data_IF_649340443298
#
_entry.id   IF_649340443298
#
_cell.length_a   1.000
_cell.length_b   1.000
_cell.length_c   1.000
_cell.angle_alpha   90.00
_cell.angle_beta   90.00
_cell.angle_gamma   90.00
#
_symmetry.space_group_name_H-M   'P 1'
#
loop_
_entity.id
_entity.type
_entity.pdbx_description
1 polymer ?
#
# COMPACT_ATOMS: atom_id res chain seq x y z
N UNK A 1 -36.27 19.64 -41.84
CA UNK A 1 -35.71 20.00 -40.20
C UNK A 1 -35.44 18.82 -40.03
N UNK A 2 -33.80 18.68 -40.35
CA UNK A 2 -32.52 17.83 -40.45
C UNK A 2 -32.24 17.70 -39.09
N UNK A 3 -32.77 16.53 -38.51
CA UNK A 3 -31.87 16.32 -37.13
C UNK A 3 -30.87 15.76 -37.10
N UNK A 4 -29.37 16.22 -36.60
CA UNK A 4 -27.94 16.42 -36.73
C UNK A 4 -27.45 14.76 -36.08
N UNK A 5 -27.59 13.74 -37.26
CA UNK A 5 -27.31 12.33 -35.93
C UNK A 5 -26.17 12.33 -36.16
N UNK A 6 -25.10 12.97 -36.38
CA UNK A 6 -23.40 13.10 -35.71
C UNK A 6 -23.16 13.61 -34.14
N UNK A 7 -24.33 13.73 -33.59
CA UNK A 7 -23.66 13.95 -31.65
C UNK A 7 -23.99 12.81 -30.84
N UNK A 8 -25.20 11.66 -31.34
CA UNK A 8 -25.08 10.45 -30.72
C UNK A 8 -24.03 9.57 -30.43
N UNK A 9 -22.83 9.56 -31.71
CA UNK A 9 -21.87 8.24 -31.40
C UNK A 9 -20.88 9.11 -30.47
N UNK A 10 -20.57 10.71 -30.18
CA UNK A 10 -19.45 10.51 -29.50
C UNK A 10 -19.71 10.38 -27.99
N UNK A 11 -21.11 10.81 -27.54
CA UNK A 11 -21.39 10.10 -26.34
C UNK A 11 -20.99 9.05 -26.06
N UNK A 12 -20.96 7.51 -26.95
CA UNK A 12 -20.70 6.41 -26.19
C UNK A 12 -19.66 6.04 -25.88
N UNK A 13 -18.60 7.02 -26.87
CA UNK A 13 -17.14 6.27 -26.81
C UNK A 13 -16.63 6.86 -25.56
N UNK A 14 -16.65 7.95 -24.54
CA UNK A 14 -16.65 9.10 -23.67
C UNK A 14 -17.11 7.84 -22.59
N UNK A 15 -18.28 7.24 -22.57
CA UNK A 15 -18.65 6.51 -21.61
C UNK A 15 -17.80 5.07 -21.45
N UNK A 16 -17.28 4.94 -22.51
CA UNK A 16 -16.50 2.93 -22.88
C UNK A 16 -14.96 3.64 -22.18
N UNK A 17 -14.35 4.90 -22.54
CA UNK A 17 -13.17 5.01 -21.74
C UNK A 17 -12.84 5.00 -20.35
N UNK A 18 -13.80 5.83 -19.92
CA UNK A 18 -13.96 5.43 -18.41
C UNK A 18 -14.69 4.63 -17.36
N UNK A 19 -15.65 3.90 -18.41
CA UNK A 19 -15.76 2.67 -17.65
C UNK A 19 -14.14 1.38 -17.56
N UNK A 20 -13.48 1.60 -19.03
CA UNK A 20 -11.94 1.35 -18.65
C UNK A 20 -11.54 1.33 -17.94
N UNK A 21 -11.38 2.96 -16.89
CA UNK A 21 -10.46 3.29 -16.23
C UNK A 21 -10.78 2.79 -15.04
N UNK A 22 -12.40 2.81 -14.48
CA UNK A 22 -12.74 2.10 -13.29
C UNK A 22 -12.56 0.44 -13.09
N UNK A 23 -12.03 0.01 -14.24
CA UNK A 23 -12.13 -1.59 -13.88
C UNK A 23 -10.88 -1.42 -14.04
N UNK A 24 -9.94 -1.29 -14.64
CA UNK A 24 -8.09 -1.17 -14.02
C UNK A 24 -7.58 -0.76 -13.14
N UNK A 25 -8.73 -0.16 -12.34
CA UNK A 25 -8.32 0.36 -10.53
C UNK A 25 -8.71 -0.90 -9.69
N UNK A 26 -10.20 -1.02 -10.35
CA UNK A 26 -10.68 -2.23 -9.45
C UNK A 26 -10.09 -3.43 -9.44
N UNK A 27 -9.19 -3.79 -10.61
CA UNK A 27 -8.38 -4.93 -10.77
C UNK A 27 -7.30 -4.74 -10.18
N UNK A 28 -6.55 -3.74 -10.45
CA UNK A 28 -5.45 -3.05 -9.58
C UNK A 28 -5.71 -3.28 -8.26
N UNK A 29 -6.87 -3.16 -7.36
CA UNK A 29 -7.27 -3.21 -6.14
C UNK A 29 -7.17 -4.77 -6.02
N UNK A 30 -7.97 -5.79 -6.58
CA UNK A 30 -8.59 -6.83 -6.44
C UNK A 30 -6.94 -7.81 -6.29
N UNK A 31 -6.06 -6.99 -7.32
CA UNK A 31 -4.43 -7.82 -7.20
C UNK A 31 -3.75 -7.54 -5.71
N UNK A 32 -3.78 -6.28 -5.30
CA UNK A 32 -3.52 -5.81 -4.26
C UNK A 32 -4.25 -7.14 -2.86
N UNK A 33 -4.71 -6.87 -2.99
CA UNK A 33 -5.83 -7.52 -2.05
C UNK A 33 -5.57 -9.08 -2.14
N UNK A 34 -5.22 -9.55 -3.29
CA UNK A 34 -5.18 -11.21 -3.32
C UNK A 34 -3.61 -11.07 -3.07
N UNK A 35 -2.75 -10.46 -3.12
CA UNK A 35 -1.50 -10.67 -3.02
C UNK A 35 -1.35 -10.38 -1.23
N UNK A 36 -2.21 -9.31 -0.21
CA UNK A 36 -1.88 -9.46 0.86
C UNK A 36 -2.82 -10.72 1.52
N UNK A 37 -4.04 -11.12 1.20
CA UNK A 37 -4.49 -11.99 1.73
C UNK A 37 -3.25 -13.27 1.81
N UNK A 38 -2.85 -13.86 0.06
CA UNK A 38 -1.95 -14.82 0.35
C UNK A 38 -0.46 -14.54 0.73
N UNK A 39 -0.06 -13.24 1.32
CA UNK A 39 1.09 -13.01 2.33
C UNK A 39 0.16 -13.53 3.98
N UNK A 40 -0.62 -13.14 4.05
CA UNK A 40 -1.40 -13.67 5.43
C UNK A 40 -1.28 -15.20 5.41
N UNK A 41 -2.22 -15.76 4.03
CA UNK A 41 -2.09 -17.62 4.26
C UNK A 41 -0.38 -18.06 4.45
N UNK A 42 0.64 -17.64 3.91
CA UNK A 42 1.46 -17.93 3.79
C UNK A 42 2.26 -17.86 5.22
N UNK A 43 2.19 -16.90 5.93
CA UNK A 43 2.23 -16.39 7.33
C UNK A 43 1.67 -17.47 8.18
N UNK A 44 0.38 -17.90 7.89
CA UNK A 44 -0.06 -19.30 8.99
C UNK A 44 0.66 -20.03 8.97
N UNK A 45 0.96 -21.08 7.59
CA UNK A 45 1.16 -21.92 7.26
C UNK A 45 2.49 -21.99 7.83
N UNK A 46 3.75 -20.98 7.53
CA UNK A 46 4.66 -20.64 8.35
C UNK A 46 4.71 -20.81 10.07
N UNK A 47 4.07 -19.99 10.53
CA UNK A 47 3.26 -20.36 12.01
C UNK A 47 3.30 -21.69 12.54
N UNK A 48 1.96 -22.45 11.63
CA UNK A 48 1.64 -23.39 11.63
C UNK A 48 2.89 -24.62 11.65
N UNK A 49 3.84 -24.41 10.81
CA UNK A 49 4.59 -25.57 10.64
C UNK A 49 6.09 -24.86 11.35
N UNK A 50 6.40 -23.87 12.08
CA UNK A 50 7.53 -23.74 12.92
C UNK A 50 7.64 -22.99 14.16
N UNK A 51 6.58 -22.73 14.62
CA UNK A 51 5.59 -21.72 15.88
C UNK A 51 4.77 -22.63 16.58
N UNK A 52 3.80 -23.55 16.05
CA UNK A 52 2.60 -24.24 17.05
C UNK A 52 3.76 -25.14 17.83
N UNK A 53 4.57 -26.14 17.60
CA UNK A 53 5.29 -27.07 17.87
C UNK A 53 6.89 -26.78 18.82
N UNK A 54 6.86 -25.30 18.74
CA UNK A 54 7.83 -24.88 19.19
C UNK A 54 7.99 -25.32 20.70
N UNK A 55 9.21 -26.05 21.01
CA UNK A 55 9.85 -26.01 22.25
C UNK A 55 9.67 -24.83 23.30
N UNK A 56 9.79 -25.35 24.45
CA UNK A 56 9.52 -24.15 25.31
C UNK A 56 11.32 -23.77 26.10
N UNK A 57 11.71 -22.52 25.91
CA UNK A 57 13.01 -22.21 25.78
C UNK A 57 13.56 -22.26 27.03
N UNK A 58 14.64 -23.13 27.23
CA UNK A 58 15.27 -23.41 28.14
C UNK A 58 15.79 -22.42 29.00
N UNK A 59 15.63 -22.22 30.03
CA UNK A 59 16.04 -20.91 31.16
C UNK A 59 17.72 -21.03 31.32
N UNK A 60 18.47 -19.72 31.44
CA UNK A 60 19.59 -19.77 31.20
C UNK A 60 20.30 -20.43 32.81
N UNK A 61 21.39 -20.82 32.90
CA UNK A 61 21.69 -21.88 33.63
C UNK A 61 22.34 -21.03 35.14
N UNK A 62 22.53 -19.76 34.73
CA UNK A 62 22.51 -18.74 36.05
C UNK A 62 21.49 -18.63 37.01
N UNK A 63 20.17 -18.81 36.45
CA UNK A 63 19.05 -18.66 37.36
C UNK A 63 18.77 -19.51 38.45
N UNK A 64 18.14 -18.93 39.45
CA UNK A 64 18.01 -19.90 41.05
C UNK A 64 17.04 -20.80 40.02
N UNK A 65 16.10 -21.97 41.07
CA UNK A 65 15.31 -22.55 40.51
C UNK A 65 13.71 -21.64 40.59
N UNK A 66 13.54 -20.91 41.70
CA UNK A 66 12.40 -19.96 41.47
C UNK A 66 12.52 -19.24 40.48
N UNK A 67 13.79 -18.40 39.89
CA UNK A 67 13.67 -17.96 38.26
C UNK A 67 13.61 -18.53 37.33
N UNK A 68 14.24 -20.02 37.40
CA UNK A 68 13.70 -20.59 36.01
C UNK A 68 12.53 -21.32 36.09
N UNK A 69 11.85 -21.68 37.37
CA UNK A 69 10.19 -21.69 37.27
C UNK A 69 9.47 -20.83 36.59
N UNK A 70 9.39 -19.29 37.34
CA UNK A 70 9.08 -18.35 36.73
C UNK A 70 9.32 -18.05 35.02
N UNK A 71 10.60 -18.38 35.08
CA UNK A 71 11.02 -18.06 33.33
C UNK A 71 10.37 -19.55 32.41
N UNK A 72 9.58 -20.52 32.96
CA UNK A 72 8.94 -21.58 32.51
C UNK A 72 7.74 -21.97 32.41
N UNK A 73 6.88 -20.88 33.55
CA UNK A 73 5.73 -20.80 33.81
C UNK A 73 5.09 -20.12 32.64
N UNK A 74 4.10 -20.96 32.30
CA UNK A 74 2.98 -20.41 30.66
C UNK A 74 2.01 -18.95 31.65
N UNK A 75 2.06 -17.71 30.99
CA UNK A 75 1.71 -16.67 30.81
C UNK A 75 0.26 -16.73 29.91
N UNK A 76 0.03 -17.67 29.46
CA UNK A 76 -1.17 -17.65 28.44
C UNK A 76 -2.39 -17.02 29.32
N UNK A 77 -2.85 -16.07 28.27
CA UNK A 77 -4.10 -15.22 29.18
C UNK A 77 -5.22 -15.12 27.82
N UNK A 78 -6.20 -14.78 27.67
CA UNK A 78 -7.25 -14.44 26.30
C UNK A 78 -6.64 -13.15 25.87
N UNK A 79 -5.40 -12.43 26.53
CA UNK A 79 -5.32 -11.10 25.75
C UNK A 79 -3.74 -11.05 25.14
N UNK A 80 -3.29 -12.40 25.46
CA UNK A 80 -1.91 -13.08 24.86
C UNK A 80 -2.44 -13.65 24.07
N UNK A 81 -3.60 -14.61 23.94
CA UNK A 81 -3.87 -15.46 22.22
C UNK A 81 -4.45 -14.47 21.29
N UNK A 82 -5.51 -13.56 22.17
CA UNK A 82 -5.60 -12.33 20.91
C UNK A 82 -4.55 -11.78 19.76
N UNK A 83 -3.55 -10.97 20.98
CA UNK A 83 -2.29 -10.25 20.22
C UNK A 83 -1.79 -11.92 19.57
N UNK A 84 -1.53 -13.04 19.82
CA UNK A 84 -0.99 -13.83 18.71
C UNK A 84 -1.61 -14.25 17.66
N UNK A 85 -3.50 -14.19 17.33
CA UNK A 85 -4.12 -14.31 16.32
C UNK A 85 -3.94 -12.97 15.78
N UNK A 86 -3.90 -11.80 16.24
CA UNK A 86 -3.67 -10.70 15.35
C UNK A 86 -2.71 -10.61 15.05
N UNK A 87 -1.75 -11.21 14.96
CA UNK A 87 -0.28 -10.98 14.24
C UNK A 87 0.30 -12.16 13.42
N UNK A 88 -0.60 -13.33 13.31
CA UNK A 88 -0.14 -14.09 13.39
C UNK A 88 0.28 -14.50 11.65
N UNK A 89 -0.25 -13.73 10.72
CA UNK A 89 0.45 -14.03 9.50
C UNK A 89 1.80 -13.14 9.47
N UNK A 90 1.97 -12.00 10.04
CA UNK A 90 3.68 -11.39 10.23
C UNK A 90 4.80 -12.31 11.05
N UNK A 91 4.00 -12.91 11.79
CA UNK A 91 4.79 -13.59 13.00
C UNK A 91 4.87 -15.29 11.95
N UNK A 92 4.89 -15.33 11.33
CA UNK A 92 4.70 -17.14 10.11
C UNK A 92 6.08 -16.71 8.75
N UNK A 93 5.22 -15.43 8.54
CA UNK A 93 6.38 -14.91 7.47
C UNK A 93 7.76 -14.89 8.14
N UNK A 94 7.85 -14.49 9.34
CA UNK A 94 9.32 -13.77 9.94
C UNK A 94 10.05 -15.22 10.66
N UNK A 95 9.37 -16.20 10.94
CA UNK A 95 9.47 -17.80 11.31
C UNK A 95 10.05 -18.49 10.10
N UNK A 96 9.25 -18.07 8.96
CA UNK A 96 9.76 -18.74 7.38
C UNK A 96 10.98 -18.44 7.12
N UNK A 97 11.39 -16.96 7.00
CA UNK A 97 12.56 -16.26 6.75
C UNK A 97 14.08 -16.89 7.98
N UNK A 98 13.52 -16.91 9.05
CA UNK A 98 14.66 -17.11 9.95
C UNK A 98 14.49 -18.62 10.53
N UNK A 99 14.26 -19.73 9.92
CA UNK A 99 13.82 -21.27 9.39
C UNK A 99 15.09 -21.28 8.04
N UNK A 100 14.54 -20.42 7.18
CA UNK A 100 15.58 -20.71 6.09
C UNK A 100 17.62 -20.07 6.10
N UNK A 101 17.23 -19.71 7.50
CA UNK A 101 18.81 -18.92 7.90
C UNK A 101 19.11 -19.99 9.05
N UNK A 102 18.54 -21.03 8.97
CA UNK A 102 18.82 -22.27 10.02
C UNK A 102 18.80 -21.58 11.96
N UNK A 103 17.41 -20.97 12.12
CA UNK A 103 16.80 -20.49 13.44
C UNK A 103 17.12 -21.59 14.38
N UNK A 104 17.10 -21.75 15.37
CA UNK A 104 16.34 -22.14 16.38
C UNK A 104 15.23 -21.71 17.08
N UNK A 105 14.01 -22.23 17.01
CA UNK A 105 12.93 -21.69 17.47
C UNK A 105 12.39 -22.32 18.81
N UNK A 106 12.26 -21.34 19.74
CA UNK A 106 11.33 -22.21 20.99
C UNK A 106 10.71 -20.93 21.55
N UNK A 107 9.68 -21.21 22.52
CA UNK A 107 8.66 -20.50 22.83
C UNK A 107 9.28 -19.97 24.28
N UNK A 108 9.29 -18.66 24.43
CA UNK A 108 8.77 -18.05 26.01
C UNK A 108 7.46 -18.00 26.91
N UNK A 109 7.69 -19.09 27.67
CA UNK A 109 6.66 -19.22 28.57
C UNK A 109 5.62 -18.48 29.30
N UNK A 110 6.30 -17.18 29.27
CA UNK A 110 5.66 -16.13 30.31
C UNK A 110 5.04 -15.18 29.69
N UNK A 111 5.24 -15.54 28.20
CA UNK A 111 4.13 -14.17 27.30
C UNK A 111 3.69 -15.09 25.98
N UNK A 112 4.10 -16.34 25.93
CA UNK A 112 3.79 -16.87 24.83
C UNK A 112 4.62 -16.59 23.52
N UNK A 113 5.30 -15.53 23.44
CA UNK A 113 6.52 -15.11 22.71
C UNK A 113 7.04 -16.31 22.00
N UNK A 114 7.46 -16.01 20.19
CA UNK A 114 8.61 -16.82 20.21
C UNK A 114 9.95 -16.30 19.91
N UNK A 115 10.58 -17.18 20.17
CA UNK A 115 12.30 -16.55 19.86
C UNK A 115 13.15 -17.44 19.21
N UNK A 116 13.20 -16.55 17.95
CA UNK A 116 13.94 -17.27 16.50
C UNK A 116 15.74 -16.99 16.75
N UNK A 117 16.20 -17.64 16.91
CA UNK A 117 18.41 -17.15 17.49
C UNK A 117 18.83 -18.08 15.78
N UNK A 118 19.68 -17.46 15.28
CA UNK A 118 20.12 -17.21 14.13
C UNK A 118 21.59 -16.92 14.24
N UNK A 119 22.30 -17.89 13.83
CA UNK A 119 23.59 -17.68 13.88
C UNK A 119 24.62 -16.10 13.87
N UNK A 120 24.00 -15.65 12.47
CA UNK A 120 24.07 -14.33 11.62
C UNK A 120 23.52 -13.63 12.65
N UNK A 121 22.12 -13.70 13.22
CA UNK A 121 22.08 -12.48 14.36
C UNK A 121 20.74 -11.99 13.37
N UNK A 122 20.35 -10.82 13.39
CA UNK A 122 19.49 -9.99 13.16
C UNK A 122 19.09 -8.86 13.52
N UNK A 123 19.31 -7.56 12.91
CA UNK A 123 19.79 -6.09 13.18
C UNK A 123 20.28 -5.99 14.61
N UNK A 124 20.59 -4.80 14.85
CA UNK A 124 21.10 -4.31 16.41
C UNK A 124 20.73 -4.82 17.56
N UNK A 125 20.69 -6.54 17.20
CA UNK A 125 20.79 -7.28 18.58
C UNK A 125 19.23 -7.86 18.89
N UNK A 126 18.26 -7.45 17.69
CA UNK A 126 17.16 -8.60 17.96
C UNK A 126 15.99 -7.71 17.15
N UNK A 127 14.85 -8.26 16.24
CA UNK A 127 13.55 -7.76 16.37
C UNK A 127 12.55 -8.53 16.30
N UNK A 128 11.24 -7.47 16.99
CA UNK A 128 10.31 -8.55 17.27
C UNK A 128 10.05 -7.87 15.46
N UNK A 129 8.79 -9.35 15.07
CA UNK A 129 7.79 -9.08 13.70
C UNK A 129 6.51 -9.98 14.41
N UNK A 130 5.69 -9.50 14.39
CA UNK A 130 4.50 -10.03 15.22
C UNK A 130 4.48 -10.11 16.72
N UNK A 131 4.82 -11.63 17.00
CA UNK A 131 5.23 -11.85 18.58
C UNK A 131 6.06 -12.94 18.52
N UNK A 132 6.94 -13.20 17.09
CA UNK A 132 8.13 -13.29 17.24
C UNK A 132 9.38 -12.68 17.33
N UNK A 133 10.31 -12.90 18.34
CA UNK A 133 11.66 -12.25 18.61
C UNK A 133 12.56 -12.94 17.53
N UNK A 134 13.52 -11.81 16.73
CA UNK A 134 14.14 -12.45 15.61
C UNK A 134 15.28 -11.97 16.80
N UNK A 135 16.48 -13.12 17.02
CA UNK A 135 17.59 -12.50 17.24
C UNK A 135 19.24 -13.32 16.89
N UNK A 136 20.16 -13.13 17.84
CA UNK A 136 21.28 -13.91 17.47
C UNK A 136 21.33 -14.56 18.93
N UNK A 137 21.80 -16.12 18.93
CA UNK A 137 22.47 -16.49 19.69
C UNK A 137 23.48 -15.90 20.67
N UNK A 138 23.25 -15.27 22.01
CA UNK A 138 23.68 -15.11 23.07
C UNK A 138 23.62 -15.44 24.20
N UNK A 139 24.44 -16.02 25.03
CA UNK A 139 24.57 -16.83 26.30
C UNK A 139 25.07 -16.04 27.30
N UNK A 140 25.16 -14.66 27.29
CA UNK A 140 25.67 -14.16 28.41
C UNK A 140 25.13 -12.62 29.02
N UNK A 141 23.80 -12.92 28.81
CA UNK A 141 22.62 -11.77 29.23
C UNK A 141 22.47 -12.66 31.16
N UNK A 142 22.78 -11.99 31.98
CA UNK A 142 21.93 -11.90 33.53
C UNK A 142 20.50 -12.26 33.37
N UNK A 143 19.85 -12.86 34.05
CA UNK A 143 18.33 -12.97 34.33
C UNK A 143 17.51 -11.33 34.26
N UNK A 144 18.11 -10.23 34.86
CA UNK A 144 17.56 -9.41 34.91
C UNK A 144 17.42 -8.51 33.45
N UNK A 145 18.54 -8.50 32.69
CA UNK A 145 18.67 -8.14 31.39
C UNK A 145 18.04 -9.04 30.61
N UNK A 146 17.70 -10.40 30.64
CA UNK A 146 16.73 -10.88 29.61
C UNK A 146 15.73 -10.63 30.24
N UNK A 147 14.39 -10.57 31.38
CA UNK A 147 14.12 -9.97 31.48
C UNK A 147 13.40 -8.80 31.57
N UNK A 148 14.17 -7.47 31.25
CA UNK A 148 14.12 -6.35 31.03
C UNK A 148 13.52 -6.62 29.48
N UNK A 149 14.72 -7.28 28.49
CA UNK A 149 14.64 -7.14 27.35
C UNK A 149 13.36 -7.66 26.87
N UNK A 150 12.98 -9.07 27.32
CA UNK A 150 11.62 -9.60 27.26
C UNK A 150 10.29 -8.60 27.49
N UNK A 151 10.53 -8.08 28.11
CA UNK A 151 9.21 -7.17 28.90
C UNK A 151 9.03 -5.93 27.36
N UNK A 152 10.75 -5.25 27.04
CA UNK A 152 10.34 -4.41 25.87
C UNK A 152 9.83 -5.01 24.83
N UNK A 153 10.31 -6.16 24.55
CA UNK A 153 9.90 -6.93 23.11
C UNK A 153 8.43 -7.31 23.51
N UNK A 154 7.85 -7.47 24.93
CA UNK A 154 6.54 -7.75 24.87
C UNK A 154 5.79 -6.74 24.14
N UNK A 155 6.03 -5.54 24.22
CA UNK A 155 5.54 -3.99 24.30
C UNK A 155 5.55 -4.00 22.80
N UNK A 156 6.51 -4.24 22.04
CA UNK A 156 6.42 -4.30 20.83
C UNK A 156 5.58 -5.61 20.20
N UNK A 157 5.17 -6.53 20.31
CA UNK A 157 4.14 -7.36 20.47
C UNK A 157 2.80 -6.65 20.50
N UNK A 158 2.14 -5.90 21.39
CA UNK A 158 0.64 -5.36 21.71
C UNK A 158 1.16 -4.16 20.89
N UNK A 159 1.99 -2.84 20.32
CA UNK A 159 2.16 -2.39 19.21
C UNK A 159 1.87 -3.16 17.65
N UNK A 160 2.19 -4.08 17.87
CA UNK A 160 2.07 -5.03 16.56
C UNK A 160 0.89 -5.42 15.84
N UNK A 161 -0.06 -5.61 17.17
CA UNK A 161 -1.24 -6.46 17.06
C UNK A 161 -2.16 -5.16 17.43
N UNK A 162 -2.08 -3.76 17.63
CA UNK A 162 -3.02 -2.73 17.96
C UNK A 162 -2.76 -2.11 16.63
N UNK A 163 -1.59 -1.92 15.88
CA UNK A 163 -1.66 -1.52 14.68
C UNK A 163 -2.19 -2.41 13.49
N UNK A 164 -1.86 -3.91 13.53
CA UNK A 164 -2.89 -4.77 13.07
C UNK A 164 -4.04 -4.25 12.74
N UNK A 165 -4.88 -4.22 14.13
CA UNK A 165 -6.34 -3.86 14.22
C UNK A 165 -6.72 -2.83 13.98
N UNK A 166 -5.70 -1.83 13.60
CA UNK A 166 -6.33 -0.67 13.21
C UNK A 166 -6.26 -0.20 11.77
N UNK A 167 -5.37 -0.60 11.03
CA UNK A 167 -4.50 -0.45 9.97
C UNK A 167 -4.05 -1.36 9.17
N UNK A 168 -4.18 -2.62 9.35
CA UNK A 168 -4.01 -3.91 8.67
C UNK A 168 -2.52 -4.25 9.19
N UNK A 169 -2.17 -5.18 8.66
CA UNK A 169 -0.64 -5.92 9.18
C UNK A 169 0.32 -5.15 8.43
N UNK A 170 0.48 -4.65 7.84
CA UNK A 170 1.40 -3.47 7.65
C UNK A 170 1.15 -2.21 8.76
N UNK A 171 0.07 -2.11 8.74
CA UNK A 171 0.99 -0.30 9.77
C UNK A 171 1.08 -0.13 11.11
N UNK A 172 2.05 -0.88 11.65
CA UNK A 172 2.84 -0.70 12.53
C UNK A 172 4.22 -0.70 11.67
N UNK A 173 4.71 -1.66 11.46
CA UNK A 173 5.74 -1.44 10.37
C UNK A 173 5.93 -0.24 9.94
N UNK A 174 5.03 0.23 8.91
CA UNK A 174 4.98 1.21 8.10
C UNK A 174 5.38 2.63 9.02
N UNK A 175 4.47 2.59 10.27
CA UNK A 175 4.27 3.85 11.22
C UNK A 175 5.60 4.03 12.10
N UNK A 176 6.39 2.78 12.56
CA UNK A 176 7.65 2.50 13.08
C UNK A 176 8.52 3.15 12.06
N UNK A 177 8.77 2.45 10.70
CA UNK A 177 9.50 3.14 9.96
C UNK A 177 9.57 4.82 9.44
N UNK A 178 8.71 4.93 9.76
CA UNK A 178 8.39 6.28 9.13
C UNK A 178 8.86 7.13 10.37
N UNK A 179 8.27 7.06 11.15
CA UNK A 179 8.81 7.43 12.68
C UNK A 179 10.76 7.57 13.26
N UNK A 180 11.35 6.56 12.74
CA UNK A 180 12.86 5.63 12.83
C UNK A 180 13.84 7.03 11.70
N UNK A 181 12.47 7.15 10.52
CA UNK A 181 13.22 8.61 10.14
C UNK A 181 13.37 9.80 10.40
N UNK A 182 12.32 9.93 11.70
CA UNK A 182 12.36 11.65 12.12
C UNK A 182 13.26 11.43 13.39
N UNK A 183 12.71 9.97 14.12
CA UNK A 183 13.10 9.96 15.46
C UNK A 183 13.97 8.71 15.63
N UNK A 184 15.12 8.32 15.03
CA UNK A 184 15.96 7.39 14.73
C UNK A 184 16.49 6.75 16.61
N UNK A 185 15.96 5.21 16.74
CA UNK A 185 16.71 4.52 17.60
C UNK A 185 16.06 4.71 19.07
N UNK A 186 16.55 5.51 20.09
CA UNK A 186 16.52 5.57 21.15
C UNK A 186 15.44 6.88 21.48
N UNK A 187 15.17 7.83 20.10
CA UNK A 187 14.28 8.49 19.86
C UNK A 187 13.07 8.04 19.39
N UNK A 188 13.03 6.93 18.93
CA UNK A 188 11.91 6.53 18.26
C UNK A 188 11.06 6.33 19.24
N UNK A 189 9.52 7.07 18.63
CA UNK A 189 8.42 6.95 19.88
C UNK A 189 7.97 5.64 19.93
N UNK A 190 7.68 4.46 19.03
CA UNK A 190 7.35 3.26 19.52
C UNK A 190 8.27 2.68 20.41
N UNK A 191 9.80 2.97 20.39
CA UNK A 191 10.72 2.10 20.93
C UNK A 191 10.70 2.86 22.53
N UNK A 192 10.46 3.99 22.69
CA UNK A 192 10.31 4.87 24.04
C UNK A 192 9.05 3.81 25.04
N UNK A 193 7.95 4.26 23.85
CA UNK A 193 6.32 3.44 24.07
C UNK A 193 7.05 1.72 24.67
N UNK A 194 8.07 1.28 24.23
CA UNK A 194 8.07 0.33 24.39
C UNK A 194 9.28 -0.06 25.72
N UNK A 195 9.89 0.84 26.28
CA UNK A 195 10.54 1.28 27.15
C UNK A 195 11.95 1.10 27.08
N UNK A 196 12.43 2.27 27.06
CA UNK A 196 14.25 2.25 26.42
C UNK A 196 14.68 1.73 27.12
N UNK A 197 15.23 1.59 28.68
CA UNK A 197 15.98 1.08 29.77
C UNK A 197 15.67 -0.35 29.91
N UNK A 198 14.41 -0.79 29.29
CA UNK A 198 14.24 -2.58 29.45
C UNK A 198 14.69 -2.73 28.22
N UNK A 199 15.07 -2.73 26.85
CA UNK A 199 15.32 -2.65 26.00
C UNK A 199 17.03 -3.11 25.74
N UNK A 200 17.81 -2.11 26.63
CA UNK A 200 19.19 -2.06 26.71
C UNK A 200 19.39 -0.41 26.30
N UNK A 201 18.91 0.67 25.86
CA UNK A 201 19.23 1.58 25.35
C UNK A 201 19.13 2.43 26.71
N UNK A 202 20.36 3.60 26.33
CA UNK A 202 20.51 4.33 27.07
C UNK A 202 19.46 6.14 26.67
N UNK A 203 18.93 6.36 27.66
CA UNK A 203 18.13 7.43 28.06
C UNK A 203 18.74 8.48 27.62
N UNK A 204 18.26 9.05 26.26
CA UNK A 204 18.64 10.13 25.47
C UNK A 204 18.48 11.78 25.99
N UNK A 205 19.84 12.46 26.51
CA UNK A 205 19.56 13.48 27.24
C UNK A 205 19.29 14.68 26.28
N UNK A 206 19.51 14.30 25.49
CA UNK A 206 19.37 15.76 23.78
C UNK A 206 18.08 15.24 23.45
N UNK A 207 17.79 16.79 22.91
CA UNK A 207 16.94 16.50 21.84
C UNK A 207 16.90 15.49 20.14
N UNK A 208 16.17 15.08 19.55
CA UNK A 208 16.52 14.11 18.77
C UNK A 208 17.25 15.02 17.06
N UNK A 209 18.12 14.95 16.76
CA UNK A 209 18.31 15.66 15.56
C UNK A 209 17.79 16.17 14.19
N UNK A 210 16.34 15.66 14.70
CA UNK A 210 15.28 15.83 13.65
C UNK A 210 15.11 16.37 12.73
N UNK A 211 15.59 17.89 13.28
CA UNK A 211 15.37 18.54 11.87
C UNK A 211 16.14 18.22 10.85
N UNK A 212 17.84 18.32 11.11
CA UNK A 212 18.48 17.48 9.80
C UNK A 212 17.69 15.97 8.83
N UNK A 213 16.83 15.49 9.95
CA UNK A 213 16.60 14.40 9.03
C UNK A 213 15.60 14.53 8.05
N UNK A 214 14.71 15.25 8.97
CA UNK A 214 13.36 15.80 8.23
C UNK A 214 13.49 16.61 7.15
N UNK A 215 14.39 17.36 7.07
CA UNK A 215 15.11 18.31 6.02
C UNK A 215 15.57 17.14 5.00
N UNK A 216 16.66 16.27 5.37
CA UNK A 216 17.03 15.21 4.51
C UNK A 216 15.65 14.37 3.77
N UNK A 217 14.99 13.78 4.34
CA UNK A 217 13.65 12.98 4.17
C UNK A 217 12.67 14.20 3.06
N UNK A 218 12.47 15.21 3.43
CA UNK A 218 11.36 16.29 2.83
C UNK A 218 12.30 16.28 1.34
N UNK A 219 13.67 16.39 1.24
CA UNK A 219 14.77 16.20 -0.09
C UNK A 219 14.42 15.06 -0.99
N UNK A 220 14.52 14.29 -0.34
CA UNK A 220 14.51 12.67 -1.00
C UNK A 220 12.97 12.77 -1.66
N UNK A 221 12.10 13.04 -0.64
CA UNK A 221 10.67 13.15 -0.85
C UNK A 221 10.45 13.75 -2.08
N UNK A 222 10.67 15.03 -2.04
CA UNK A 222 11.07 16.29 -3.67
C UNK A 222 11.45 15.72 -4.40
N UNK A 223 12.91 15.34 -4.19
CA UNK A 223 13.48 14.57 -5.46
C UNK A 223 12.59 13.00 -5.97
N UNK A 224 11.95 12.25 -5.02
CA UNK A 224 11.14 11.60 -6.00
C UNK A 224 9.71 11.82 -6.56
N UNK A 225 9.26 12.94 -5.85
CA UNK A 225 8.15 13.27 -6.67
C UNK A 225 8.11 14.01 -7.76
N UNK A 226 9.98 14.58 -7.91
CA UNK A 226 9.86 15.52 -8.57
C UNK A 226 10.38 14.60 -10.20
N UNK A 227 11.17 13.31 -10.06
CA UNK A 227 11.27 12.69 -11.20
C UNK A 227 10.26 11.86 -11.52
N UNK A 228 9.25 11.64 -10.87
CA UNK A 228 7.75 10.80 -10.98
C UNK A 228 7.01 12.16 -11.99
N UNK A 229 6.90 13.17 -11.60
CA UNK A 229 6.28 14.68 -12.33
C UNK A 229 7.03 14.29 -13.76
N UNK A 230 8.51 14.29 -13.93
CA UNK A 230 9.29 14.61 -15.11
C UNK A 230 8.98 13.24 -15.73
N UNK A 231 8.81 12.32 -15.12
CA UNK A 231 8.54 10.78 -15.68
C UNK A 231 7.15 10.76 -16.89
N UNK A 232 5.80 11.53 -16.25
CA UNK A 232 4.76 11.54 -15.83
C UNK A 232 4.85 12.91 -17.55
N UNK A 233 5.36 13.79 -17.46
CA UNK A 233 5.62 14.32 -18.57
C UNK A 233 6.17 13.60 -20.23
N UNK A 234 7.36 13.25 -19.56
CA UNK A 234 7.79 12.76 -21.24
C UNK A 234 7.04 11.38 -21.57
N UNK A 235 6.28 10.88 -20.68
CA UNK A 235 5.71 9.90 -21.27
C UNK A 235 4.15 10.47 -21.40
N UNK A 236 3.69 11.25 -21.50
CA UNK A 236 2.35 12.46 -21.77
C UNK A 236 2.87 12.63 -23.81
N UNK A 237 4.26 13.22 -23.65
CA UNK A 237 4.54 13.48 -24.50
C UNK A 237 4.96 12.31 -25.58
N UNK A 238 5.15 11.08 -25.45
CA UNK A 238 5.58 10.32 -26.07
C UNK A 238 3.97 9.72 -26.61
N UNK A 239 3.03 9.30 -25.76
CA UNK A 239 1.89 8.80 -25.79
C UNK A 239 0.99 10.27 -27.10
N UNK A 240 1.34 11.30 -27.27
CA UNK A 240 0.92 12.47 -27.77
C UNK A 240 1.60 12.24 -28.72
N UNK A 241 2.81 11.90 -29.32
CA UNK A 241 3.63 11.55 -30.50
C UNK A 241 3.35 9.79 -31.32
N UNK A 242 2.68 9.41 -30.48
CA UNK A 242 2.19 7.65 -31.22
C UNK A 242 0.79 8.29 -31.45
N UNK A 243 0.16 8.98 -30.70
CA UNK A 243 -1.29 8.61 -31.27
C UNK A 243 -1.36 9.59 -32.73
N UNK A 244 -0.66 10.61 -33.01
CA UNK A 244 -0.13 11.62 -33.36
C UNK A 244 0.28 10.68 -35.39
N UNK A 245 1.43 10.01 -34.95
CA UNK A 245 1.78 8.60 -35.65
C UNK A 245 0.68 7.88 -35.97
N UNK A 246 -0.20 7.71 -35.24
CA UNK A 246 -1.00 6.67 -35.56
C UNK A 246 -2.47 7.27 -36.19
N UNK A 247 -2.69 8.44 -36.51
CA UNK A 247 -4.11 9.00 -36.92
C UNK A 247 -3.50 9.39 -38.59
N UNK A 248 -1.71 9.61 -38.26
CA UNK A 248 -1.25 10.10 -39.87
C UNK A 248 -1.41 8.92 -40.98
N UNK A 249 -0.93 7.45 -40.14
CA UNK A 249 -1.17 5.97 -40.46
C UNK A 249 -2.25 6.12 -40.89
N UNK A 250 -3.36 6.04 -40.35
CA UNK A 250 -4.56 5.69 -40.20
C UNK A 250 -5.67 6.48 -40.96
N UNK A 251 -5.00 7.94 -41.57
CA UNK A 251 -5.74 8.33 -42.41
C UNK A 251 -5.12 8.47 -43.78
N UNK A 252 -4.38 7.63 -44.17
CA UNK A 252 -3.86 7.35 -45.44
C UNK A 252 -3.25 9.10 -46.05
N UNK A 253 -2.89 9.46 -45.68
CA UNK A 253 -2.66 11.20 -46.03
C UNK A 253 -0.92 11.19 -45.96
N UNK A 254 -0.40 10.65 -47.17
CA UNK A 254 0.90 11.21 -47.73
C UNK A 254 0.72 12.28 -46.98
N UNK A 255 2.33 12.59 -46.39
CA UNK A 255 2.68 13.86 -45.74
C UNK A 255 2.30 14.99 -46.58
N UNK A 256 1.78 16.03 -47.10
CA UNK A 256 1.53 17.21 -47.56
C UNK A 256 2.82 17.95 -47.91
N UNK A 257 3.98 17.74 -47.64
CA UNK A 257 5.21 18.59 -47.66
C UNK A 257 5.78 18.27 -49.24
N UNK A 258 4.63 16.90 -49.86
CA UNK A 258 5.34 16.58 -51.17
C UNK A 258 4.25 17.16 -52.03
N UNK A 259 3.08 18.15 -52.22
CA UNK A 259 2.17 18.68 -52.81
C UNK A 259 2.12 20.06 -52.56
N UNK A 260 3.20 20.69 -53.17
CA UNK A 260 2.99 22.50 -53.06
C UNK A 260 1.87 22.80 -53.15
N UNK A 261 1.11 24.02 -52.02
CA UNK A 261 0.32 24.56 -52.26
C UNK A 261 0.10 25.98 -51.04
N UNK A 262 -0.09 27.05 -51.16
CA UNK A 262 0.18 28.45 -50.68
C UNK A 262 -1.28 28.72 -49.40
N UNK A 263 -1.16 29.88 -48.15
CA UNK A 263 -1.45 29.27 -47.45
C UNK A 263 -3.05 30.15 -47.40
N UNK A 264 -3.84 30.62 -46.28
CA UNK A 264 -4.74 31.39 -45.44
C UNK A 264 -4.47 31.60 -44.19
N UNK A 265 -4.77 32.51 -43.64
CA UNK A 265 -4.58 32.79 -42.31
C UNK A 265 -5.72 33.19 -41.91
N UNK A 266 -6.40 32.41 -40.58
CA UNK A 266 -7.14 33.17 -39.49
C UNK A 266 -6.35 33.14 -37.85
N UNK A 267 -5.43 34.34 -37.84
CA UNK A 267 -5.28 35.08 -37.24
C UNK A 267 -6.42 36.45 -37.18
N UNK A 268 -7.44 36.79 -36.36
CA UNK A 268 -6.52 37.51 -35.33
C UNK A 268 -7.40 37.56 -34.33
N UNK A 269 -7.23 37.07 -33.24
CA UNK A 269 -7.75 37.52 -31.89
C UNK A 269 -8.62 37.50 -30.90
N UNK A 270 -9.32 36.24 -31.62
CA UNK A 270 -9.01 35.41 -29.87
C UNK A 270 -7.82 35.06 -29.67
N UNK A 271 -6.66 35.55 -29.77
CA UNK A 271 -5.07 35.67 -29.62
C UNK A 271 -5.32 37.07 -29.11
N UNK A 272 -6.49 38.04 -28.92
CA UNK A 272 -6.30 39.25 -27.33
C UNK A 272 -6.19 38.74 -26.54
N UNK A 273 -7.68 37.57 -25.85
CA UNK A 273 -8.49 37.64 -24.91
C UNK A 273 -7.40 36.36 -23.68
N UNK A 274 -6.81 35.69 -24.50
CA UNK A 274 -5.72 34.63 -23.49
C UNK A 274 -4.37 35.63 -23.45
N UNK A 275 -4.09 36.81 -24.13
CA UNK A 275 -2.73 37.59 -23.71
C UNK A 275 -2.93 38.57 -22.82
N UNK A 276 -4.41 38.84 -21.58
CA UNK A 276 -3.91 39.69 -20.54
C UNK A 276 -4.09 38.57 -19.20
N UNK A 277 -4.75 37.43 -19.21
CA UNK A 277 -4.28 36.13 -17.96
C UNK A 277 -4.38 34.71 -18.68
N UNK A 278 -3.65 33.57 -18.72
CA UNK A 278 -4.24 32.48 -19.30
C UNK A 278 -4.44 31.52 -18.72
N UNK A 279 -3.92 31.83 -17.22
CA UNK A 279 -4.55 30.99 -15.80
C UNK A 279 -6.05 30.88 -15.71
N UNK A 280 -6.39 32.11 -15.85
CA UNK A 280 -8.38 32.15 -15.62
C UNK A 280 -9.22 31.53 -16.28
N UNK A 281 -9.02 31.59 -17.97
CA UNK A 281 -9.19 31.05 -18.88
C UNK A 281 -9.45 29.34 -19.07
N UNK A 282 -8.09 29.18 -18.73
CA UNK A 282 -8.18 27.38 -18.38
C UNK A 282 -8.82 27.45 -17.25
N UNK A 283 -8.70 27.69 -16.36
CA UNK A 283 -9.15 27.44 -14.80
C UNK A 283 -10.45 27.13 -15.01
N UNK A 284 -11.85 28.08 -15.55
CA UNK A 284 -12.77 28.21 -16.24
C UNK A 284 -13.19 27.29 -16.99
N UNK A 285 -12.56 26.80 -18.09
CA UNK A 285 -12.83 25.57 -19.13
C UNK A 285 -12.34 24.28 -17.94
N UNK A 286 -11.91 24.24 -17.01
CA UNK A 286 -11.17 23.14 -16.43
C UNK A 286 -12.90 22.67 -15.35
N UNK A 287 -12.99 24.02 -14.43
CA UNK A 287 -14.42 24.04 -13.53
C UNK A 287 -15.49 23.36 -13.93
N UNK A 288 -15.74 23.72 -15.72
CA UNK A 288 -16.82 23.59 -16.63
C UNK A 288 -16.98 21.82 -16.74
N UNK A 289 -15.42 21.72 -16.67
CA UNK A 289 -15.43 19.63 -17.57
C UNK A 289 -15.51 18.96 -15.99
N UNK A 290 -15.22 19.55 -14.61
CA UNK A 290 -15.16 18.75 -13.79
C UNK A 290 -16.97 18.88 -13.30
N UNK A 291 -18.19 19.61 -13.71
CA UNK A 291 -19.20 19.64 -13.31
C UNK A 291 -20.18 18.44 -14.16
N UNK A 292 -19.51 18.20 -15.79
CA UNK A 292 -20.46 17.22 -16.45
C UNK A 292 -19.90 16.04 -15.97
N UNK A 293 -19.31 15.69 -15.20
CA UNK A 293 -18.95 13.83 -14.96
C UNK A 293 -19.05 13.86 -14.27
N UNK A 294 -20.24 13.42 -12.67
CA UNK A 294 -20.47 12.70 -11.74
C UNK A 294 -19.50 11.57 -12.06
N UNK A 295 -18.63 10.93 -11.02
CA UNK A 295 -19.02 9.22 -11.05
C UNK A 295 -19.20 8.61 -9.48
N UNK A 296 -20.44 8.78 -9.40
CA UNK A 296 -21.10 7.58 -9.37
C UNK A 296 -22.67 7.14 -10.33
N UNK A 297 -22.73 6.44 -11.25
CA UNK A 297 -21.53 5.09 -11.55
C UNK A 297 -22.33 3.66 -10.78
N UNK A 298 -23.61 3.22 -11.53
CA UNK A 298 -24.21 3.68 -12.96
C UNK A 298 -25.82 3.58 -12.44
N UNK A 299 -26.45 4.87 -13.12
CA UNK A 299 -27.74 5.38 -12.78
C UNK A 299 -28.54 3.64 -13.91
N UNK A 300 -29.88 3.41 -13.72
CA UNK A 300 -30.23 2.00 -14.20
C UNK A 300 -30.44 2.48 -15.66
N UNK A 301 -30.25 1.60 -16.77
CA UNK A 301 -31.00 2.06 -17.96
C UNK A 301 -32.25 1.33 -17.84
N UNK A 302 -33.22 3.29 -18.20
CA UNK A 302 -34.37 2.63 -18.60
C UNK A 302 -34.21 2.08 -19.80
N UNK A 303 -35.38 1.29 -19.76
CA UNK A 303 -35.91 0.72 -20.60
C UNK A 303 -36.01 1.19 -22.10
N UNK A 304 -35.31 1.00 -23.13
CA UNK A 304 -35.70 1.57 -24.77
C UNK A 304 -37.19 1.13 -24.69
N UNK A 305 -38.10 2.30 -24.80
CA UNK A 305 -39.17 1.80 -25.16
C UNK A 305 -39.67 1.93 -26.88
N UNK A 306 -38.63 1.60 -27.01
CA UNK A 306 -38.88 1.73 -29.03
C UNK A 306 -38.41 0.35 -29.57
N UNK A 307 -38.46 -0.60 -29.05
CA UNK A 307 -38.70 -1.97 -30.04
C UNK A 307 -40.16 -1.99 -30.69
N UNK A 308 -41.01 -0.83 -31.72
CA UNK A 308 -41.69 -0.80 -32.96
C UNK A 308 -41.51 -1.98 -32.92
N UNK A 309 -42.88 -2.98 -32.61
CA UNK A 309 -43.27 -4.38 -33.55
C UNK A 309 -44.17 -3.67 -34.89
N UNK A 310 -43.09 -4.55 -35.59
CA UNK A 310 -43.89 -3.79 -36.71
C UNK A 310 -46.16 -4.50 -37.65
N UNK A 311 -46.54 -3.49 -38.00
CA UNK A 311 -47.85 -2.90 -38.06
C UNK A 311 -48.07 -4.57 -38.19
N UNK A 312 -49.40 -4.22 -38.02
CA UNK A 312 -50.63 -5.41 -38.08
C UNK A 312 -50.75 -5.02 -39.63
N UNK A 313 -50.93 -5.85 -40.52
CA UNK A 313 -51.58 -5.92 -42.07
C UNK A 313 -52.75 -6.48 -41.35
N UNK A 314 -53.49 -5.61 -41.89
CA UNK A 314 -55.11 -5.75 -41.69
C UNK A 314 -55.71 -6.40 -43.11
N UNK A 315 -56.10 -7.44 -42.86
CA UNK A 315 -57.39 -7.69 -43.82
C UNK A 315 -57.97 -7.87 -45.60
N UNK A 316 -58.12 -8.62 -46.09
CA UNK A 316 -59.77 -8.10 -46.12
C UNK A 316 -60.79 -9.46 -46.14
N UNK A 317 -62.33 -8.34 -46.24
CA UNK A 317 -63.75 -9.86 -45.38
C UNK A 317 -63.87 -10.28 -47.09
N UNK A 318 -65.20 -11.24 -47.09
CA UNK A 318 -65.43 -11.75 -47.88
C UNK A 318 -67.01 -10.57 -48.70
N UNK A 319 -67.01 -11.01 -49.59
CA UNK A 319 -68.35 -11.23 -50.59
C UNK A 319 -67.96 -11.87 -52.03
N UNK A 320 -68.93 -12.46 -52.35
CA UNK A 320 -70.64 -12.88 -52.28
C UNK A 320 -70.23 -14.97 -51.91
#
# INVERSE_FOLDING_TARGET
>A
MDWDSGTCGRRREDRQEKCGGCRKRHRRLLRLLAVLVSLQVVGLLGLAAFGLGAPTCQPPAKLTVNQAAAYTRSGASPAVFARQVLTAGQTGLALTYAKTRGANVCRFAPNGNLVARMESGFARGGTMYGHVFLTYAHDDYSYRELRSIKRHETRHTTQWAAGTLLGGPLAFPVAYSADELVAPGPYNHFERAAGLTDGGYEVPDRPSPTLTRVFIAAVLVGLVLFERHRFRRQFLLLRTHFLHRRATRASGQVPWWHAGTQPIARGRILRLLSRVSPGAANMLEEHRRLQQVGCPSCGAMPDSPNKKRPAEAGAPAGRL
#
